data_IF_577340102273
#
_entry.id   IF_577340102273
#
_cell.length_a   1.000
_cell.length_b   1.000
_cell.length_c   1.000
_cell.angle_alpha   90.00
_cell.angle_beta   90.00
_cell.angle_gamma   90.00
#
_symmetry.space_group_name_H-M   'P 1'
#
loop_
_entity.id
_entity.type
_entity.pdbx_description
1 polymer ?
#
# COMPACT_ATOMS: atom_id res chain seq x y z
N UNK A 1 -1.61 -10.18 -3.58
CA UNK A 1 -1.60 -8.85 -2.55
C UNK A 1 -2.01 -8.66 -1.51
N UNK A 2 -1.57 -8.00 -0.75
CA UNK A 2 -2.08 -8.18 1.22
C UNK A 2 -3.54 -8.04 1.22
N UNK A 3 -4.20 -7.36 0.18
CA UNK A 3 -5.43 -7.07 0.72
C UNK A 3 -5.93 -7.35 -1.00
N UNK A 4 -7.37 -7.40 -1.12
CA UNK A 4 -8.26 -7.32 -2.06
C UNK A 4 -8.55 -6.19 -2.64
N UNK A 5 -8.82 -5.35 -1.89
CA UNK A 5 -9.08 -3.44 -2.37
C UNK A 5 -8.51 -3.03 -1.22
N UNK A 6 -8.49 -1.60 -1.34
CA UNK A 6 -8.67 -0.16 -0.62
C UNK A 6 -9.53 -0.45 0.85
N UNK A 7 -10.56 -0.53 0.27
CA UNK A 7 -11.81 -1.34 1.54
C UNK A 7 -11.92 -2.01 2.56
N UNK A 8 -11.01 -3.60 2.76
CA UNK A 8 -10.34 -4.53 3.25
C UNK A 8 -9.07 -3.81 4.04
N UNK A 9 -8.17 -3.22 3.07
CA UNK A 9 -7.29 -2.49 4.16
C UNK A 9 -7.71 -1.18 5.31
N UNK A 10 -8.65 -0.95 4.98
CA UNK A 10 -9.48 0.29 5.45
C UNK A 10 -9.59 -0.31 7.09
N UNK A 11 -10.75 -1.33 7.00
CA UNK A 11 -11.19 -2.62 7.85
C UNK A 11 -9.90 -3.13 8.68
N UNK A 12 -8.76 -3.23 8.31
CA UNK A 12 -7.85 -3.54 8.86
C UNK A 12 -7.41 -2.52 10.01
N UNK A 13 -7.08 -1.33 9.64
CA UNK A 13 -6.82 -0.43 9.61
C UNK A 13 -7.38 0.06 11.11
N UNK A 14 -8.84 -0.01 10.83
CA UNK A 14 -9.77 0.00 12.39
C UNK A 14 -9.51 -0.91 13.09
N UNK A 15 -9.19 -2.07 12.92
CA UNK A 15 -9.07 -3.43 13.78
C UNK A 15 -7.90 -3.10 14.74
N UNK A 16 -7.39 -2.65 13.76
CA UNK A 16 -5.78 -2.41 14.81
C UNK A 16 -6.00 -1.52 15.39
N UNK A 17 -6.46 -0.37 15.41
CA UNK A 17 -7.08 0.63 15.95
C UNK A 17 -6.27 2.20 15.64
N UNK A 18 -5.48 1.78 14.16
CA UNK A 18 -4.78 2.55 13.44
C UNK A 18 -5.41 3.83 12.56
N UNK A 19 -6.88 3.66 12.78
CA UNK A 19 -7.56 4.46 11.73
C UNK A 19 -8.62 5.67 13.08
N UNK A 20 -8.76 6.48 12.27
CA UNK A 20 -9.74 7.31 13.12
C UNK A 20 -11.01 7.79 12.20
N UNK A 21 -12.03 7.65 12.35
CA UNK A 21 -13.22 7.67 11.44
C UNK A 21 -13.48 9.30 12.30
N UNK A 22 -14.26 10.25 11.26
CA UNK A 22 -14.34 11.46 11.37
C UNK A 22 -15.54 12.08 10.69
N UNK A 23 -16.82 11.91 11.79
CA UNK A 23 -18.13 11.79 11.15
C UNK A 23 -19.00 13.68 11.22
N UNK A 24 -17.85 14.50 11.75
CA UNK A 24 -18.58 15.50 11.49
C UNK A 24 -18.07 15.94 10.04
N UNK A 25 -18.81 17.00 9.70
CA UNK A 25 -18.89 17.76 8.26
C UNK A 25 -17.38 18.16 8.56
N UNK A 26 -16.47 18.29 7.73
CA UNK A 26 -15.00 18.58 7.29
C UNK A 26 -14.83 19.31 5.86
N UNK A 27 -14.60 20.32 4.84
CA UNK A 27 -14.60 20.83 4.10
C UNK A 27 -13.45 20.71 3.55
N UNK A 28 -13.37 19.68 2.30
CA UNK A 28 -12.92 19.36 1.62
C UNK A 28 -11.40 20.24 1.08
N UNK A 29 -11.81 21.68 0.96
CA UNK A 29 -11.49 22.78 0.77
C UNK A 29 -10.28 23.20 1.88
N UNK A 30 -9.19 22.34 1.46
CA UNK A 30 -7.88 23.15 2.53
C UNK A 30 -7.97 22.33 4.25
N UNK A 31 -9.50 22.18 4.57
CA UNK A 31 -9.47 21.74 6.45
C UNK A 31 -9.08 20.44 6.13
N UNK A 32 -9.53 19.42 5.06
CA UNK A 32 -8.92 17.67 5.15
C UNK A 32 -7.23 18.00 5.39
N UNK A 33 -7.07 18.88 4.47
CA UNK A 33 -5.51 19.05 4.66
C UNK A 33 -4.72 19.26 5.45
N UNK A 34 -5.49 20.57 6.40
CA UNK A 34 -4.45 21.20 7.60
C UNK A 34 -4.71 20.02 9.00
N UNK A 35 -5.80 19.58 8.74
CA UNK A 35 -5.76 18.36 9.55
C UNK A 35 -5.17 17.11 9.72
N UNK A 36 -4.90 16.74 8.24
CA UNK A 36 -4.13 15.75 8.28
C UNK A 36 -2.68 16.24 8.29
N UNK A 37 -2.12 17.49 7.85
CA UNK A 37 -0.75 17.51 8.06
C UNK A 37 -0.44 17.78 9.65
N UNK A 38 -1.41 17.95 10.66
CA UNK A 38 -1.52 18.15 12.20
C UNK A 38 -1.49 16.77 12.63
N UNK A 39 -2.09 15.35 12.02
CA UNK A 39 -1.82 14.11 12.50
C UNK A 39 -0.81 13.61 11.96
N UNK A 40 -0.48 13.86 10.62
CA UNK A 40 0.74 13.26 10.25
C UNK A 40 2.29 13.56 10.95
N UNK A 41 2.32 14.72 11.37
CA UNK A 41 3.38 15.01 12.41
C UNK A 41 3.21 14.82 13.48
N UNK A 42 2.24 14.50 14.22
CA UNK A 42 2.29 13.25 15.39
C UNK A 42 3.82 12.20 15.49
N UNK A 43 3.97 12.25 16.84
CA UNK A 43 5.11 11.18 16.74
C UNK A 43 4.71 10.09 16.20
N UNK A 44 5.30 8.93 15.11
CA UNK A 44 4.88 7.45 14.80
C UNK A 44 3.90 8.03 13.69
N UNK A 45 3.77 8.96 13.19
CA UNK A 45 3.09 9.23 12.12
C UNK A 45 1.94 9.43 12.53
N UNK A 46 1.34 9.95 13.18
CA UNK A 46 -0.23 9.68 13.44
C UNK A 46 -0.93 8.18 13.13
N UNK A 47 -2.61 8.59 13.09
CA UNK A 47 -3.28 7.74 12.70
C UNK A 47 -3.95 7.78 11.50
N UNK A 48 -4.03 7.05 10.86
CA UNK A 48 -5.44 7.16 9.30
C UNK A 48 -6.53 8.15 9.22
N UNK A 49 -6.63 9.08 8.80
CA UNK A 49 -7.81 9.49 8.54
C UNK A 49 -9.12 9.03 7.92
N UNK A 50 -10.58 9.18 8.25
CA UNK A 50 -11.52 8.56 7.15
C UNK A 50 -12.23 9.57 7.52
N UNK A 51 -12.72 10.83 6.49
CA UNK A 51 -13.70 11.70 6.38
C UNK A 51 -14.82 11.31 5.64
N UNK A 52 -15.87 11.00 6.62
CA UNK A 52 -16.96 10.46 6.48
C UNK A 52 -18.18 11.51 5.72
N UNK A 53 -17.99 12.65 6.56
CA UNK A 53 -18.65 13.78 5.49
C UNK A 53 -18.01 14.78 5.38
N UNK A 54 -17.94 14.92 3.81
CA UNK A 54 -17.19 16.11 2.97
C UNK A 54 -18.28 16.91 2.65
N UNK A 55 -19.50 16.87 2.65
CA UNK A 55 -20.53 17.78 1.67
C UNK A 55 -20.51 17.20 0.13
N UNK A 56 -19.39 16.17 0.03
CA UNK A 56 -19.56 15.38 -1.12
C UNK A 56 -20.49 13.86 -1.32
N UNK A 57 -20.49 13.43 -2.07
CA UNK A 57 -20.81 12.00 -2.23
C UNK A 57 -19.69 10.82 -1.57
N UNK A 58 -18.26 11.49 -1.89
CA UNK A 58 -16.86 10.55 -1.71
C UNK A 58 -16.35 11.14 0.04
N UNK A 59 -16.19 10.22 0.72
CA UNK A 59 -15.67 9.44 1.83
C UNK A 59 -13.75 10.07 1.45
N UNK A 60 -12.84 10.62 2.40
CA UNK A 60 -12.13 11.07 1.91
C UNK A 60 -11.05 10.03 2.99
N UNK A 61 -10.65 9.40 2.26
CA UNK A 61 -9.17 8.90 3.45
C UNK A 61 -7.85 9.23 3.49
N UNK A 62 -7.38 10.02 4.36
CA UNK A 62 -5.67 10.37 4.49
C UNK A 62 -5.42 9.50 5.47
N UNK A 63 -3.78 9.90 4.99
CA UNK A 63 -2.76 9.28 5.85
C UNK A 63 -2.81 8.14 6.36
N UNK A 64 -3.48 6.83 5.42
CA UNK A 64 -3.01 5.74 5.41
C UNK A 64 -1.99 5.14 5.34
N UNK A 65 -1.16 5.77 4.49
CA UNK A 65 0.23 5.49 4.85
C UNK A 65 1.65 6.40 5.63
N UNK A 66 1.02 7.04 6.64
CA UNK A 66 1.69 7.92 6.95
C UNK A 66 2.63 7.50 8.46
N UNK A 67 2.93 6.11 8.27
CA UNK A 67 3.78 5.41 9.43
C UNK A 67 4.20 4.28 8.85
N UNK A 68 5.50 3.98 9.34
CA UNK A 68 6.62 2.47 8.67
C UNK A 68 5.41 1.55 8.81
N UNK A 69 4.78 1.17 10.39
CA UNK A 69 4.02 0.23 10.86
C UNK A 69 2.99 0.13 9.87
N UNK A 70 2.25 1.22 9.16
CA UNK A 70 1.12 0.73 8.21
C UNK A 70 1.55 0.29 7.02
N UNK A 71 2.59 1.39 6.33
CA UNK A 71 3.38 0.92 5.22
C UNK A 71 3.57 -0.51 5.23
N UNK A 72 4.45 -0.82 6.53
CA UNK A 72 4.61 -2.69 6.31
C UNK A 72 3.42 -3.18 5.96
N UNK A 73 2.08 -2.74 7.12
CA UNK A 73 0.81 -3.87 7.08
C UNK A 73 0.33 -3.36 5.45
N UNK A 74 0.38 -2.63 4.56
CA UNK A 74 -0.04 -2.55 3.34
C UNK A 74 0.49 -3.10 2.29
N UNK A 75 1.97 -3.31 2.56
CA UNK A 75 2.76 -4.27 1.84
C UNK A 75 3.26 -6.10 2.36
N UNK A 76 2.25 -6.26 3.59
CA UNK A 76 2.42 -7.50 4.44
C UNK A 76 3.68 -7.80 4.52
N UNK A 77 4.67 -6.71 4.96
CA UNK A 77 6.27 -7.31 5.22
C UNK A 77 6.40 -6.85 7.29
N UNK A 78 7.36 -7.30 7.40
CA UNK A 78 7.68 -6.91 8.76
C UNK A 78 8.19 -5.43 8.83
N UNK A 79 9.18 -5.28 8.11
CA UNK A 79 9.71 -3.68 7.64
C UNK A 79 9.86 -3.09 6.27
N UNK A 80 9.82 -1.85 6.57
CA UNK A 80 9.73 -1.01 5.10
C UNK A 80 10.78 -1.25 4.27
N UNK A 81 12.29 -1.69 5.12
CA UNK A 81 13.48 -1.33 4.52
C UNK A 81 13.40 -3.39 3.84
N UNK A 82 12.81 -3.96 4.27
CA UNK A 82 12.30 -5.01 3.31
C UNK A 82 12.27 -5.20 1.94
N UNK A 83 10.92 -4.33 1.54
CA UNK A 83 10.53 -4.16 0.22
C UNK A 83 11.92 -3.83 -0.48
N UNK A 84 13.02 -2.74 -0.08
CA UNK A 84 13.81 -2.31 -1.02
C UNK A 84 14.49 -3.56 -1.19
N UNK A 85 15.01 -3.85 0.13
CA UNK A 85 15.94 -5.44 -0.55
C UNK A 85 15.66 -6.10 -1.20
N UNK A 86 13.96 -6.68 -1.45
CA UNK A 86 13.79 -7.19 -2.05
C UNK A 86 13.48 -6.81 -3.53
N UNK A 87 12.95 -5.57 -3.57
CA UNK A 87 13.51 -4.96 -4.95
C UNK A 87 15.06 -4.99 -5.78
N UNK A 88 15.68 -4.89 -4.97
CA UNK A 88 16.83 -4.59 -5.44
C UNK A 88 17.51 -6.33 -5.45
N UNK A 89 17.31 -7.22 -4.76
CA UNK A 89 17.60 -8.90 -5.13
C UNK A 89 16.99 -8.98 -6.56
N UNK A 90 16.28 -8.43 -6.81
CA UNK A 90 15.04 -8.92 -8.44
C UNK A 90 15.75 -8.37 -8.95
N UNK A 91 16.50 -6.98 -8.89
CA UNK A 91 16.73 -6.45 -10.33
C UNK A 91 18.03 -6.87 -10.72
N UNK A 92 19.10 -7.02 -9.76
CA UNK A 92 20.37 -8.12 -9.74
C UNK A 92 20.55 -9.15 -9.95
N UNK A 93 19.23 -9.76 -10.28
CA UNK A 93 18.84 -11.01 -10.65
C UNK A 93 18.65 -10.99 -12.40
N UNK A 94 17.89 -10.26 -12.86
CA UNK A 94 17.31 -9.84 -13.86
C UNK A 94 18.64 -9.19 -15.15
N UNK A 95 19.47 -8.36 -14.50
CA UNK A 95 20.32 -7.44 -15.17
C UNK A 95 21.44 -8.09 -15.37
N UNK A 96 21.91 -9.37 -14.53
CA UNK A 96 23.23 -10.35 -14.68
C UNK A 96 23.62 -11.03 -16.38
N UNK A 97 24.62 -10.63 -17.04
CA UNK A 97 24.25 -11.40 -18.48
C UNK A 97 24.70 -12.45 -18.21
N UNK A 98 23.78 -13.49 -18.78
CA UNK A 98 24.22 -14.86 -18.28
C UNK A 98 24.48 -15.65 -19.80
N UNK A 99 26.24 -15.73 -19.89
CA UNK A 99 26.49 -16.41 -21.24
C UNK A 99 25.93 -17.96 -21.51
N UNK A 100 25.43 -18.79 -20.22
CA UNK A 100 25.41 -20.06 -21.18
C UNK A 100 24.15 -21.04 -21.15
N UNK A 101 23.68 -21.87 -21.96
CA UNK A 101 22.29 -21.95 -22.04
C UNK A 101 21.86 -22.90 -21.25
N UNK A 102 22.91 -23.78 -19.81
CA UNK A 102 22.21 -24.65 -19.04
C UNK A 102 21.77 -23.04 -17.68
N UNK A 103 22.74 -21.81 -17.62
CA UNK A 103 22.11 -21.08 -17.00
C UNK A 103 20.64 -20.09 -17.32
N UNK A 104 20.28 -20.74 -18.58
CA UNK A 104 18.67 -20.34 -18.47
C UNK A 104 18.06 -21.23 -18.75
N UNK A 105 18.35 -22.43 -18.89
CA UNK A 105 17.82 -23.48 -18.28
C UNK A 105 16.80 -23.11 -16.61
N UNK A 106 17.75 -22.66 -15.66
CA UNK A 106 17.90 -22.60 -14.17
C UNK A 106 16.82 -21.42 -13.94
N UNK A 107 16.19 -20.75 -14.83
CA UNK A 107 15.86 -19.40 -15.18
C UNK A 107 14.15 -19.74 -14.73
N UNK A 108 13.67 -21.13 -15.51
CA UNK A 108 12.19 -21.86 -15.33
C UNK A 108 11.74 -21.34 -14.35
N UNK A 109 11.58 -22.02 -13.26
CA UNK A 109 11.17 -22.07 -11.84
C UNK A 109 11.04 -20.54 -11.54
N UNK A 110 12.12 -19.79 -11.57
CA UNK A 110 11.96 -18.12 -11.65
C UNK A 110 10.80 -17.35 -12.16
N UNK A 111 10.39 -17.50 -13.77
CA UNK A 111 10.12 -17.34 -14.59
C UNK A 111 8.71 -17.66 -14.34
N UNK A 112 8.11 -19.01 -13.45
CA UNK A 112 7.16 -19.07 -12.99
C UNK A 112 6.85 -18.09 -12.13
N UNK A 113 7.81 -17.87 -10.77
CA UNK A 113 7.07 -16.93 -9.97
C UNK A 113 6.86 -15.90 -10.53
N UNK A 114 7.62 -15.03 -11.45
CA UNK A 114 7.63 -13.89 -11.85
C UNK A 114 6.19 -13.78 -12.76
N UNK A 115 5.94 -14.59 -13.52
CA UNK A 115 4.69 -15.03 -14.23
C UNK A 115 3.75 -14.65 -12.99
N UNK A 116 3.68 -15.11 -11.35
CA UNK A 116 2.36 -14.77 -10.50
C UNK A 116 2.03 -13.19 -10.65
N UNK A 117 2.97 -11.98 -10.73
CA UNK A 117 3.17 -10.99 -10.18
C UNK A 117 2.27 -10.16 -11.81
N UNK A 118 2.61 -10.57 -13.10
CA UNK A 118 1.98 -10.26 -13.64
C UNK A 118 0.37 -9.90 -13.70
N UNK A 119 -0.05 -8.78 -14.34
CA UNK A 119 -1.65 -8.06 -13.78
C UNK A 119 -2.58 -8.98 -14.51
N UNK A 120 -3.49 -9.63 -13.71
CA UNK A 120 -5.04 -9.68 -14.02
C UNK A 120 -5.69 -9.59 -14.56
N UNK A 121 -5.90 -9.32 -15.94
CA UNK A 121 -7.43 -8.85 -16.76
C UNK A 121 -9.06 -8.84 -15.81
N UNK A 122 -9.29 -8.44 -15.12
CA UNK A 122 -10.02 -8.65 -14.38
C UNK A 122 -11.39 -7.58 -15.14
N UNK A 123 -12.80 -8.54 -15.78
CA UNK A 123 -13.84 -7.82 -16.31
C UNK A 123 -15.13 -7.75 -15.24
N UNK A 124 -15.22 -5.93 -14.86
CA UNK A 124 -16.00 -5.39 -14.21
C UNK A 124 -16.07 -4.00 -13.46
N UNK A 125 -16.51 -3.45 -13.09
CA UNK A 125 -16.93 -2.08 -12.42
C UNK A 125 -15.63 -1.60 -11.63
N UNK A 126 -15.04 -1.31 -11.63
CA UNK A 126 -14.04 -1.09 -10.59
C UNK A 126 -14.37 -0.82 -8.71
N UNK A 127 -15.02 -1.38 -7.70
CA UNK A 127 -15.61 -0.72 -6.79
C UNK A 127 -15.06 0.80 -6.19
#
# INVERSE_FOLDING_TARGET
MAFEGLNHFVDLLDRKGQLIRIKQYVDPILEIAEVTDRVCKQKGGGKALLFENTGTNFPVLTNAFGSDERISLALGISNPDEAAANIESLFQHFTQPKRSLLSKLKMLPKLKQVSQWLPQLVTGKGA
#
